data_IF_520794882178
#
_entry.id   IF_520794882178
#
_cell.length_a   1.000
_cell.length_b   1.000
_cell.length_c   1.000
_cell.angle_alpha   90.00
_cell.angle_beta   90.00
_cell.angle_gamma   90.00
#
_symmetry.space_group_name_H-M   'P 1'
#
loop_
_entity.id
_entity.type
_entity.pdbx_description
1 polymer ?
#
# COMPACT_ATOMS: atom_id res chain seq x y z
N UNK A 1 2.95 -11.38 -4.55
CA UNK A 1 3.32 -9.84 -3.31
C UNK A 1 2.41 -10.32 -1.84
N UNK A 2 3.29 -11.29 -1.44
CA UNK A 2 2.97 -11.68 -0.05
C UNK A 2 3.91 -10.87 1.11
N UNK A 3 5.19 -10.51 0.87
CA UNK A 3 5.75 -9.91 1.71
C UNK A 3 5.30 -8.66 2.93
N UNK A 4 4.49 -7.90 1.67
CA UNK A 4 3.94 -6.39 2.12
C UNK A 4 2.56 -6.73 2.92
N UNK A 5 2.15 -7.82 2.83
CA UNK A 5 0.57 -8.10 3.30
C UNK A 5 0.77 -8.83 5.06
N UNK A 6 2.06 -9.21 4.93
CA UNK A 6 2.57 -9.61 6.34
C UNK A 6 3.33 -8.52 7.09
N UNK A 7 3.56 -7.24 6.45
CA UNK A 7 3.90 -6.30 7.57
C UNK A 7 3.21 -5.90 8.17
N UNK A 8 3.66 -5.76 9.87
CA UNK A 8 3.28 -5.17 10.97
C UNK A 8 2.39 -4.03 11.02
N UNK A 9 4.14 -2.82 10.26
CA UNK A 9 3.48 -1.65 9.80
C UNK A 9 4.19 -1.21 8.15
N UNK A 10 3.33 -0.20 7.85
CA UNK A 10 3.30 0.28 6.20
C UNK A 10 3.78 1.67 6.03
N UNK A 11 4.58 2.61 5.51
CA UNK A 11 4.89 3.50 5.56
C UNK A 11 4.77 3.81 4.37
N UNK A 12 3.86 4.56 3.56
CA UNK A 12 3.73 5.25 2.19
C UNK A 12 4.56 6.44 2.52
N UNK A 13 5.56 6.87 1.55
CA UNK A 13 6.03 7.88 1.43
C UNK A 13 5.90 8.90 0.33
N UNK A 14 5.43 10.00 0.07
CA UNK A 14 4.83 10.96 -0.91
C UNK A 14 6.18 12.31 -0.46
N UNK A 15 6.68 12.70 -1.56
CA UNK A 15 7.34 13.97 -1.63
C UNK A 15 8.31 13.89 -0.44
N UNK A 16 9.14 12.98 0.05
CA UNK A 16 10.07 12.81 1.25
C UNK A 16 9.71 12.77 2.41
N UNK A 17 8.28 12.75 2.63
CA UNK A 17 6.92 12.96 4.13
C UNK A 17 6.18 11.56 4.03
N UNK A 18 6.22 11.31 4.90
CA UNK A 18 5.04 9.82 4.96
C UNK A 18 4.22 10.53 5.54
N UNK A 19 3.11 10.24 4.23
CA UNK A 19 1.64 10.70 3.88
C UNK A 19 0.73 9.46 4.82
N UNK A 20 1.15 8.37 4.52
CA UNK A 20 0.48 7.38 5.13
C UNK A 20 0.79 6.03 6.15
N UNK A 21 0.45 5.75 7.31
CA UNK A 21 1.27 4.91 7.73
C UNK A 21 -0.11 3.86 8.63
N UNK A 22 0.78 2.46 8.67
CA UNK A 22 -0.66 1.72 9.09
C UNK A 22 -0.31 0.18 8.74
N UNK A 23 -1.43 -0.95 8.98
CA UNK A 23 -1.53 -2.27 8.41
C UNK A 23 -1.81 -1.72 7.47
N UNK A 24 -1.60 -3.30 6.39
CA UNK A 24 -2.15 -3.33 4.94
C UNK A 24 -3.59 -2.86 5.26
N UNK A 25 -4.65 -3.70 5.88
CA UNK A 25 -5.82 -3.41 5.51
C UNK A 25 -6.45 -2.33 5.89
N UNK A 26 -5.89 -1.58 7.11
CA UNK A 26 -6.31 0.25 7.14
C UNK A 26 -5.49 1.13 6.18
N UNK A 27 -4.68 0.66 5.27
CA UNK A 27 -4.32 1.66 4.17
C UNK A 27 -5.06 1.01 3.22
N UNK A 28 -5.42 -0.19 2.92
CA UNK A 28 -6.61 -0.60 1.66
C UNK A 28 -8.03 0.22 2.13
N UNK A 29 -8.62 0.05 3.39
CA UNK A 29 -9.78 1.01 3.71
C UNK A 29 -9.56 2.27 3.80
N UNK A 30 -8.52 2.85 3.86
CA UNK A 30 -8.04 4.44 3.51
C UNK A 30 -8.51 5.06 2.10
N UNK A 31 -8.43 4.16 1.38
CA UNK A 31 -8.89 4.09 -0.09
C UNK A 31 -7.62 5.10 -0.59
N UNK A 32 -6.42 5.38 0.16
CA UNK A 32 -5.66 6.60 -0.20
C UNK A 32 -4.66 5.89 -1.35
N UNK A 33 -3.58 6.98 -1.22
CA UNK A 33 -2.41 6.85 -2.26
C UNK A 33 -1.79 4.80 -1.85
N UNK A 34 -1.59 4.68 -1.01
CA UNK A 34 -1.68 2.76 -0.51
C UNK A 34 -2.48 2.31 -1.64
N UNK A 35 -3.93 2.20 -1.56
CA UNK A 35 -4.67 1.62 -2.24
C UNK A 35 -4.34 1.72 -3.85
N UNK A 36 -4.55 2.59 -4.07
CA UNK A 36 -4.14 2.99 -5.66
C UNK A 36 -2.69 1.92 -6.30
N UNK A 37 -1.73 2.71 -5.78
CA UNK A 37 -0.58 1.62 -5.66
C UNK A 37 -0.43 -0.06 -5.87
N UNK A 38 -1.18 -0.46 -4.61
CA UNK A 38 -1.71 -2.01 -4.28
C UNK A 38 -2.48 -2.02 -5.71
N UNK A 39 -3.51 -1.52 -6.24
CA UNK A 39 -4.71 -1.98 -7.61
C UNK A 39 -3.29 -1.72 -8.95
N UNK A 40 -2.72 -0.99 -8.74
CA UNK A 40 -2.28 -0.92 -10.05
C UNK A 40 -1.28 -1.81 -10.04
N UNK A 41 -0.10 -2.17 -9.31
CA UNK A 41 0.74 -3.56 -9.15
C UNK A 41 -0.67 -5.08 -9.42
N UNK A 42 -1.33 -4.97 -8.67
CA UNK A 42 -2.12 -6.41 -8.68
C UNK A 42 -2.70 -6.45 -10.32
N UNK A 43 -2.97 -5.71 -11.25
CA UNK A 43 -3.49 -5.64 -12.39
C UNK A 43 -2.02 -5.75 -13.41
N UNK A 44 -0.84 -5.54 -13.13
CA UNK A 44 0.22 -5.61 -13.62
C UNK A 44 0.59 -7.31 -13.35
N UNK A 45 0.25 -7.93 -12.38
CA UNK A 45 0.29 -9.48 -12.31
C UNK A 45 -0.90 -10.45 -13.43
N UNK A 46 -1.52 -9.68 -13.75
CA UNK A 46 -2.21 -10.36 -14.86
C UNK A 46 -1.60 -10.42 -16.32
N UNK A 47 -0.82 -10.94 -16.38
CA UNK A 47 -0.04 -11.81 -17.71
C UNK A 47 0.72 -13.00 -17.71
#
# INVERSE_FOLDING_TARGET
LSTIQHADVIFVIKDGKVHEQGTHQELLNLKGTYNMMVQEQHLGESN
#
